data_IF_654721527722
#
_entry.id   IF_654721527722
#
_cell.length_a   1.000
_cell.length_b   1.000
_cell.length_c   1.000
_cell.angle_alpha   90.00
_cell.angle_beta   90.00
_cell.angle_gamma   90.00
#
_symmetry.space_group_name_H-M   'P 1'
#
loop_
_entity.id
_entity.type
_entity.pdbx_description
1 polymer ?
#
# COMPACT_ATOMS: atom_id res chain seq x y z
N UNK A 1 -54.67 -14.60 36.53
CA UNK A 1 -54.64 -14.64 37.83
C UNK A 1 -54.85 -16.06 37.72
N UNK A 2 -53.60 -16.69 38.50
CA UNK A 2 -54.05 -18.41 38.51
C UNK A 2 -53.19 -18.82 39.50
N UNK A 3 -53.53 -18.75 40.84
CA UNK A 3 -52.48 -19.18 42.20
C UNK A 3 -52.79 -20.39 42.71
N UNK A 4 -51.56 -20.85 43.74
CA UNK A 4 -51.53 -21.86 44.33
C UNK A 4 -50.80 -23.00 43.63
N UNK A 5 -50.03 -23.90 44.40
CA UNK A 5 -48.55 -23.96 45.30
C UNK A 5 -48.62 -25.48 45.76
N UNK A 6 -47.73 -25.75 45.56
CA UNK A 6 -46.69 -26.70 46.94
C UNK A 6 -47.10 -28.46 46.59
N UNK A 7 -46.65 -29.65 46.64
CA UNK A 7 -45.20 -29.07 48.08
C UNK A 7 -44.17 -31.02 47.44
N UNK A 8 -43.10 -30.68 47.74
CA UNK A 8 -41.99 -31.56 48.20
C UNK A 8 -42.60 -33.12 48.18
N UNK A 9 -41.33 -33.83 47.08
CA UNK A 9 -40.85 -35.59 47.89
C UNK A 9 -39.24 -35.63 47.70
N UNK A 10 -38.29 -35.70 47.93
CA UNK A 10 -37.15 -35.99 47.78
C UNK A 10 -36.91 -37.71 47.89
N UNK A 11 -36.21 -38.08 47.20
CA UNK A 11 -35.82 -39.75 46.60
C UNK A 11 -34.59 -39.46 46.16
N UNK A 12 -33.67 -40.11 46.60
CA UNK A 12 -31.91 -40.55 46.12
C UNK A 12 -32.41 -41.76 46.73
N UNK A 13 -31.84 -42.79 45.33
CA UNK A 13 -30.54 -43.81 46.16
C UNK A 13 -29.45 -43.83 45.14
N UNK A 14 -28.37 -43.87 45.68
CA UNK A 14 -27.34 -43.81 44.77
C UNK A 14 -26.66 -45.00 43.99
N UNK A 15 -25.92 -45.34 43.24
CA UNK A 15 -24.85 -46.24 42.62
C UNK A 15 -23.66 -45.65 42.09
N UNK A 16 -22.81 -44.98 42.67
CA UNK A 16 -21.25 -45.63 42.71
C UNK A 16 -20.79 -46.01 41.40
N UNK A 17 -19.70 -45.09 41.24
CA UNK A 17 -18.99 -45.20 40.33
C UNK A 17 -17.44 -44.40 40.56
N UNK A 18 -16.44 -44.99 41.62
CA UNK A 18 -15.57 -44.52 41.75
C UNK A 18 -14.22 -44.72 40.67
N UNK A 19 -13.60 -43.96 40.12
CA UNK A 19 -12.46 -44.36 39.61
C UNK A 19 -11.01 -43.75 40.70
N UNK A 20 -10.45 -44.45 40.98
CA UNK A 20 -8.93 -44.01 41.76
C UNK A 20 -8.20 -42.71 40.90
N UNK A 21 -8.27 -41.66 42.22
CA UNK A 21 -6.87 -40.82 42.23
C UNK A 21 -5.81 -41.82 41.61
N UNK A 22 -4.89 -41.11 40.87
CA UNK A 22 -3.19 -41.48 41.10
C UNK A 22 -2.83 -40.05 40.21
N UNK A 23 -2.91 -38.99 40.82
CA UNK A 23 -1.45 -37.76 40.59
C UNK A 23 -0.02 -37.86 41.75
N UNK A 24 0.11 -38.99 41.13
CA UNK A 24 2.04 -38.71 41.33
C UNK A 24 3.05 -39.07 40.01
N UNK A 25 3.24 -38.23 39.76
CA UNK A 25 4.71 -38.39 38.68
C UNK A 25 4.72 -37.19 37.55
N UNK A 26 5.68 -36.29 38.26
CA UNK A 26 6.83 -35.96 37.43
C UNK A 26 6.86 -36.20 35.76
N UNK A 27 6.37 -34.80 35.09
CA UNK A 27 6.99 -34.26 34.32
C UNK A 27 6.05 -32.90 33.51
N UNK A 28 7.04 -32.15 33.31
CA UNK A 28 6.01 -30.76 33.05
C UNK A 28 6.73 -30.57 31.55
N UNK A 29 6.45 -31.35 30.83
CA UNK A 29 6.32 -30.58 28.92
C UNK A 29 6.04 -29.55 29.06
N UNK A 30 6.27 -28.55 29.37
CA UNK A 30 6.05 -26.96 28.87
C UNK A 30 5.60 -27.05 26.95
N UNK A 31 4.47 -27.29 27.35
CA UNK A 31 4.03 -26.63 25.71
C UNK A 31 4.04 -25.18 25.38
N UNK A 32 5.57 -24.52 25.17
CA UNK A 32 5.56 -23.50 24.37
C UNK A 32 4.45 -23.27 23.32
N UNK A 33 3.47 -22.66 23.60
CA UNK A 33 2.47 -22.33 22.47
C UNK A 33 3.29 -21.39 21.57
N UNK A 34 3.78 -21.77 20.44
CA UNK A 34 3.94 -21.28 19.23
C UNK A 34 3.01 -20.26 19.24
N UNK A 35 3.30 -19.04 19.51
CA UNK A 35 2.44 -17.67 18.84
C UNK A 35 3.15 -17.32 17.82
N UNK A 36 2.59 -18.02 16.44
CA UNK A 36 2.87 -17.62 15.23
C UNK A 36 2.48 -16.73 14.68
N UNK A 37 3.17 -15.06 15.27
CA UNK A 37 3.14 -13.73 14.94
C UNK A 37 2.56 -14.19 13.04
N UNK A 38 0.58 -14.44 13.00
CA UNK A 38 0.29 -14.29 11.47
C UNK A 38 0.47 -12.60 11.01
N UNK A 39 1.59 -12.91 10.45
CA UNK A 39 2.23 -11.63 9.60
C UNK A 39 0.88 -11.99 7.66
N UNK A 40 -0.19 -10.60 8.56
CA UNK A 40 -1.19 -10.86 7.61
C UNK A 40 -0.05 -10.27 6.23
N UNK A 41 0.52 -11.05 5.25
CA UNK A 41 1.28 -10.65 3.73
C UNK A 41 -0.59 -10.13 3.24
N UNK A 42 -0.13 -8.80 2.59
CA UNK A 42 -1.08 -8.70 1.31
C UNK A 42 -0.27 -9.40 0.18
N UNK A 43 -0.42 -10.52 0.19
CA UNK A 43 -0.18 -11.10 -1.24
C UNK A 43 -0.32 -10.92 -2.66
N UNK A 44 0.32 -10.11 -3.44
CA UNK A 44 -0.23 -9.72 -4.88
C UNK A 44 -0.19 -10.94 -5.58
N UNK A 45 -1.05 -11.10 -6.28
CA UNK A 45 -0.55 -11.84 -7.56
C UNK A 45 0.63 -12.42 -7.99
N UNK A 46 0.78 -13.78 -8.12
CA UNK A 46 2.01 -14.60 -8.53
C UNK A 46 3.17 -14.16 -7.15
N UNK A 47 2.69 -14.33 -6.23
CA UNK A 47 3.58 -14.86 -5.24
C UNK A 47 4.46 -13.64 -4.73
N UNK A 48 4.47 -12.31 -5.27
CA UNK A 48 5.32 -11.18 -4.98
C UNK A 48 4.72 -10.68 -3.73
N UNK A 49 5.89 -9.93 -2.85
CA UNK A 49 5.38 -9.45 -1.63
C UNK A 49 5.71 -7.93 -1.81
N UNK A 50 5.14 -6.84 -0.69
CA UNK A 50 5.74 -5.61 -0.51
C UNK A 50 7.02 -5.50 0.35
N UNK A 51 8.18 -5.17 0.22
CA UNK A 51 9.45 -5.85 0.48
C UNK A 51 9.45 -4.53 1.80
N UNK A 52 9.95 -4.93 3.29
CA UNK A 52 10.48 -4.14 4.20
C UNK A 52 11.90 -3.18 3.76
N UNK A 53 12.04 -2.53 4.18
CA UNK A 53 13.11 -1.81 4.68
C UNK A 53 14.19 -2.56 4.68
N UNK A 54 15.92 -2.39 3.78
CA UNK A 54 16.74 -2.92 4.11
C UNK A 54 17.73 -2.07 4.50
N UNK A 55 18.02 -1.97 6.24
CA UNK A 55 18.95 -0.73 6.62
C UNK A 55 20.08 -0.46 6.14
N UNK A 56 20.79 -1.06 5.78
CA UNK A 56 22.09 -0.53 4.41
C UNK A 56 22.18 -0.32 3.79
N UNK A 57 20.64 -0.34 2.50
CA UNK A 57 20.52 0.59 1.78
C UNK A 57 19.98 2.07 1.97
N UNK A 58 19.02 2.01 2.80
CA UNK A 58 18.65 3.16 3.44
C UNK A 58 19.76 4.40 3.67
N UNK A 59 20.88 3.27 4.09
CA UNK A 59 22.01 4.78 4.53
C UNK A 59 22.48 4.78 3.09
N UNK A 60 22.96 3.88 2.21
CA UNK A 60 23.23 4.44 0.84
C UNK A 60 22.32 4.94 0.23
N UNK A 61 20.97 5.64 0.65
CA UNK A 61 20.45 5.69 -0.36
C UNK A 61 20.52 6.90 -1.59
N UNK A 62 20.47 7.37 -2.50
CA UNK A 62 20.18 8.20 -3.29
C UNK A 62 19.87 9.51 -3.24
N UNK A 63 19.48 10.93 -2.50
CA UNK A 63 19.11 11.81 -2.94
C UNK A 63 19.40 12.66 -4.12
N UNK A 64 18.94 12.71 -4.88
CA UNK A 64 19.11 13.86 -6.25
C UNK A 64 18.42 15.18 -5.70
N UNK A 65 17.64 15.35 -4.95
CA UNK A 65 16.97 16.74 -5.08
C UNK A 65 16.21 16.50 -3.46
N UNK A 66 16.15 17.46 -2.79
CA UNK A 66 14.87 17.65 -1.19
C UNK A 66 14.04 18.78 -2.01
N UNK A 67 12.75 18.51 -1.47
CA UNK A 67 11.63 19.23 -1.62
C UNK A 67 11.50 20.48 -0.15
N UNK A 68 10.93 21.76 -0.44
CA UNK A 68 10.55 22.66 0.25
C UNK A 68 10.17 21.79 2.03
N UNK A 69 9.76 20.86 1.48
CA UNK A 69 9.44 20.24 3.38
C UNK A 69 11.01 19.63 3.65
N UNK A 70 12.11 19.55 2.89
CA UNK A 70 13.14 18.81 3.64
C UNK A 70 13.20 17.53 3.01
N UNK A 71 12.04 16.80 2.90
CA UNK A 71 12.26 15.17 2.32
C UNK A 71 13.09 14.99 0.72
N UNK A 72 13.95 14.14 0.53
CA UNK A 72 14.67 13.88 -0.42
C UNK A 72 13.76 12.76 -1.43
N UNK A 73 14.26 12.81 -2.71
CA UNK A 73 13.37 12.69 -3.90
C UNK A 73 14.46 11.96 -4.55
N UNK A 74 14.16 10.61 -4.93
CA UNK A 74 14.63 10.14 -6.12
C UNK A 74 14.60 9.59 -7.63
N UNK A 75 14.95 10.25 -8.50
CA UNK A 75 14.43 10.41 -9.69
C UNK A 75 15.18 8.84 -10.51
N UNK A 76 14.15 8.02 -10.84
CA UNK A 76 15.31 6.85 -11.74
C UNK A 76 16.29 6.88 -13.08
N UNK A 77 15.81 8.22 -13.51
CA UNK A 77 16.39 8.11 -14.92
C UNK A 77 17.83 9.16 -14.70
N UNK A 78 17.89 9.44 -13.48
CA UNK A 78 18.45 10.18 -13.06
C UNK A 78 19.95 9.26 -12.21
N UNK A 79 19.30 8.59 -11.76
CA UNK A 79 20.53 7.33 -11.32
C UNK A 79 21.23 6.55 -12.88
N UNK A 80 22.66 6.72 -12.93
CA UNK A 80 23.12 6.02 -13.68
C UNK A 80 22.65 4.36 -13.98
N UNK A 81 22.71 3.52 -12.44
CA UNK A 81 22.34 2.35 -12.62
C UNK A 81 21.00 2.12 -13.05
N UNK A 82 20.01 2.91 -13.07
CA UNK A 82 18.25 2.78 -13.43
C UNK A 82 18.35 3.57 -14.31
N UNK A 83 18.94 4.47 -15.10
CA UNK A 83 18.39 5.10 -16.60
C UNK A 83 18.58 4.06 -18.04
N UNK A 84 16.86 4.34 -18.03
CA UNK A 84 16.21 3.75 -18.75
C UNK A 84 15.80 2.39 -18.53
N UNK A 85 15.87 1.71 -17.16
CA UNK A 85 15.71 0.94 -16.63
C UNK A 85 13.80 1.03 -16.51
N UNK A 86 12.76 0.34 -16.57
CA UNK A 86 11.26 0.53 -16.93
C UNK A 86 10.68 -0.34 -15.50
N UNK A 87 10.18 -0.44 -14.55
CA UNK A 87 9.42 -1.80 -13.28
C UNK A 87 7.82 -1.63 -13.59
N UNK A 88 7.31 -2.05 -12.96
CA UNK A 88 6.39 -2.23 -12.82
C UNK A 88 5.85 -1.94 -11.48
N UNK A 89 4.52 -1.24 -11.10
CA UNK A 89 4.22 -0.71 -9.81
C UNK A 89 4.82 -1.59 -8.62
N UNK A 90 4.93 -2.68 -8.46
CA UNK A 90 5.00 -3.17 -7.48
C UNK A 90 6.53 -3.35 -7.18
N UNK A 91 7.38 -3.60 -7.96
CA UNK A 91 8.91 -3.56 -8.21
C UNK A 91 9.83 -2.21 -8.00
N UNK A 92 8.89 -0.79 -8.52
CA UNK A 92 9.13 0.19 -8.53
C UNK A 92 8.82 0.74 -6.85
N UNK A 93 7.75 0.26 -6.69
CA UNK A 93 7.61 0.46 -5.15
C UNK A 93 8.54 -0.61 -4.19
N UNK A 94 8.72 -1.58 -4.50
CA UNK A 94 9.73 -2.27 -3.44
C UNK A 94 11.15 -1.69 -3.40
N UNK A 95 11.67 -1.16 -4.53
CA UNK A 95 12.87 -0.46 -4.73
C UNK A 95 13.44 0.74 -3.88
N UNK A 96 12.18 1.52 -4.22
CA UNK A 96 11.98 2.71 -3.47
C UNK A 96 11.96 2.05 -1.75
N UNK A 97 11.11 1.14 -1.31
CA UNK A 97 10.91 0.81 0.38
C UNK A 97 12.11 0.21 0.75
N UNK A 98 13.25 -0.87 -0.06
CA UNK A 98 13.65 -1.23 0.31
C UNK A 98 15.28 0.11 0.51
N UNK A 99 14.88 1.16 0.49
CA UNK A 99 16.12 2.23 0.05
C UNK A 99 15.15 3.38 1.74
N UNK A 100 14.42 2.78 2.50
CA UNK A 100 13.17 4.07 3.74
C UNK A 100 12.84 5.08 2.81
N UNK A 101 12.61 4.61 1.52
CA UNK A 101 11.83 5.79 0.78
C UNK A 101 10.46 5.51 0.02
N UNK A 102 9.53 5.81 0.19
CA UNK A 102 8.55 4.99 -1.15
C UNK A 102 8.42 5.49 -2.52
N UNK A 103 7.56 5.13 -3.30
CA UNK A 103 6.91 5.95 -4.52
C UNK A 103 6.63 7.13 -4.03
N UNK A 104 6.75 8.58 -5.15
CA UNK A 104 5.77 9.58 -4.52
C UNK A 104 4.76 9.63 -4.56
N UNK A 105 3.98 9.99 -3.41
CA UNK A 105 2.95 10.51 -3.34
C UNK A 105 2.63 12.42 -3.66
N UNK A 106 2.15 12.57 -4.07
CA UNK A 106 1.67 13.57 -4.22
C UNK A 106 0.64 14.71 -3.59
N UNK A 107 0.51 14.79 -2.39
CA UNK A 107 -0.33 15.46 -1.51
C UNK A 107 -0.66 17.00 -1.48
N UNK A 108 -0.05 17.65 -2.50
CA UNK A 108 -0.16 18.69 -2.57
C UNK A 108 0.04 19.25 -4.05
N UNK A 109 -0.89 20.25 -4.52
CA UNK A 109 -0.88 20.84 -5.52
C UNK A 109 0.63 21.03 -6.29
N UNK A 110 1.31 22.30 -5.30
CA UNK A 110 2.43 22.95 -5.36
C UNK A 110 3.86 21.23 -5.40
N UNK A 111 3.93 20.25 -4.90
CA UNK A 111 4.75 19.15 -4.76
C UNK A 111 4.42 18.73 -6.13
N UNK A 112 2.87 18.73 -6.29
CA UNK A 112 2.59 17.65 -8.22
C UNK A 112 3.02 18.71 -8.97
N UNK A 113 3.20 20.10 -8.91
CA UNK A 113 3.86 20.71 -10.01
C UNK A 113 5.45 20.38 -10.46
N UNK A 114 5.88 20.57 -8.50
CA UNK A 114 7.23 20.49 -8.53
C UNK A 114 7.94 19.37 -9.49
N UNK A 115 7.38 18.07 -9.24
CA UNK A 115 7.32 17.20 -10.08
C UNK A 115 7.34 16.66 -11.25
N UNK A 116 6.16 17.72 -11.43
CA UNK A 116 5.62 17.54 -13.07
C UNK A 116 7.17 18.42 -13.70
N UNK A 117 7.21 19.28 -13.58
CA UNK A 117 8.49 20.43 -13.91
C UNK A 117 10.16 19.82 -14.17
N UNK A 118 10.03 18.31 -13.08
CA UNK A 118 11.12 17.66 -13.30
C UNK A 118 10.96 16.48 -15.07
N UNK A 119 9.85 16.23 -14.67
CA UNK A 119 9.55 15.51 -15.83
C UNK A 119 9.37 16.08 -16.65
N UNK A 120 9.35 16.90 -17.51
CA UNK A 120 9.15 17.83 -18.37
C UNK A 120 10.55 18.16 -19.02
N UNK A 121 11.25 18.79 -17.73
CA UNK A 121 12.75 19.25 -18.00
C UNK A 121 13.29 18.14 -18.29
N UNK A 122 13.14 17.00 -17.91
CA UNK A 122 14.28 15.55 -18.35
C UNK A 122 13.66 14.92 -19.33
N UNK A 123 12.44 15.41 -19.79
CA UNK A 123 11.83 14.40 -21.06
C UNK A 123 11.36 13.19 -20.96
N UNK A 124 11.03 13.04 -19.74
CA UNK A 124 10.63 11.58 -19.21
C UNK A 124 8.58 11.38 -19.61
N UNK A 125 8.55 10.25 -20.22
CA UNK A 125 7.45 9.92 -21.18
C UNK A 125 6.19 10.19 -19.83
N UNK A 126 6.53 9.31 -18.93
CA UNK A 126 5.73 9.06 -17.64
C UNK A 126 6.45 8.25 -16.48
N UNK A 127 6.10 8.41 -15.24
CA UNK A 127 6.49 8.08 -14.21
C UNK A 127 5.46 7.33 -13.30
N UNK A 128 5.57 6.30 -12.57
CA UNK A 128 4.78 5.75 -11.69
C UNK A 128 5.19 6.68 -10.61
N UNK A 129 3.88 6.30 -9.98
CA UNK A 129 4.03 7.26 -8.20
C UNK A 129 2.90 6.34 -7.34
N UNK A 130 3.16 6.50 -6.09
CA UNK A 130 2.40 5.81 -4.67
C UNK A 130 1.07 5.17 -4.83
N UNK A 131 0.14 6.06 -5.99
CA UNK A 131 -1.34 6.22 -6.50
C UNK A 131 -1.97 4.70 -6.44
N UNK A 132 -2.86 4.12 -5.80
CA UNK A 132 -3.65 2.93 -6.47
C UNK A 132 -5.01 2.70 -5.59
N UNK A 133 -5.76 2.11 -6.30
CA UNK A 133 -7.12 1.70 -5.79
C UNK A 133 -6.62 0.84 -4.66
N UNK A 134 -7.71 0.60 -3.81
CA UNK A 134 -8.01 -0.32 -3.11
C UNK A 134 -9.08 -1.18 -3.60
N UNK A 135 -8.40 -2.65 -4.30
CA UNK A 135 -9.14 -3.58 -4.75
C UNK A 135 -8.97 -4.55 -4.05
N UNK A 136 -8.21 -4.65 -2.81
CA UNK A 136 -7.89 -5.74 -2.54
C UNK A 136 -8.94 -6.26 -0.98
N UNK A 137 -8.69 -7.61 -0.61
CA UNK A 137 -9.50 -7.95 0.74
C UNK A 137 -9.57 -6.81 1.67
N UNK A 138 -11.13 -6.88 1.95
CA UNK A 138 -11.08 -5.58 3.37
C UNK A 138 -11.56 -3.75 2.88
N UNK A 139 -11.43 -3.75 1.39
CA UNK A 139 -11.63 -2.83 0.75
C UNK A 139 -12.99 -2.22 0.12
N UNK A 140 -14.16 -3.31 0.71
CA UNK A 140 -15.38 -3.26 0.63
C UNK A 140 -15.74 -2.86 1.66
N UNK A 141 -15.55 -1.17 2.35
CA UNK A 141 -16.28 -0.56 3.38
C UNK A 141 -17.11 0.57 2.94
N UNK A 142 -17.82 0.88 3.71
CA UNK A 142 -19.07 1.75 3.00
C UNK A 142 -18.37 3.06 2.43
N UNK A 143 -16.74 3.93 3.37
CA UNK A 143 -16.69 5.03 2.93
C UNK A 143 -15.61 5.00 1.77
N UNK A 144 -15.63 3.89 1.04
CA UNK A 144 -14.70 3.39 -0.18
C UNK A 144 -15.54 3.03 -1.27
N UNK A 145 -16.64 2.81 -1.08
CA UNK A 145 -17.76 2.49 -2.19
C UNK A 145 -18.29 3.87 -2.84
N UNK A 146 -18.55 3.89 -4.34
CA UNK A 146 -17.69 3.12 -4.83
C UNK A 146 -16.57 2.83 -5.03
N UNK A 147 -15.50 2.12 -4.86
CA UNK A 147 -13.92 2.03 -5.29
C UNK A 147 -13.51 2.82 -6.29
N UNK A 148 -13.75 2.54 -7.36
CA UNK A 148 -13.84 3.61 -8.78
C UNK A 148 -13.66 5.22 -8.02
N UNK A 149 -14.55 5.63 -7.61
CA UNK A 149 -14.49 6.54 -7.27
C UNK A 149 -13.65 7.15 -5.93
N UNK A 150 -14.31 6.54 -5.02
CA UNK A 150 -13.55 6.76 -3.51
C UNK A 150 -12.33 5.62 -3.02
N UNK A 151 -12.03 5.21 -3.64
CA UNK A 151 -11.36 3.96 -3.02
C UNK A 151 -10.19 4.24 -3.66
N UNK A 152 -9.28 5.38 -3.94
CA UNK A 152 -8.41 5.65 -4.59
C UNK A 152 -6.84 5.68 -3.07
N UNK A 153 -5.68 5.71 -2.96
CA UNK A 153 -5.11 6.40 -2.18
C UNK A 153 -3.60 6.46 -2.80
N UNK A 154 -3.44 7.45 -2.24
CA UNK A 154 -1.49 7.85 -1.67
C UNK A 154 -0.91 6.31 -0.81
N UNK A 155 -0.49 5.56 -1.18
CA UNK A 155 -0.34 3.95 -0.46
C UNK A 155 1.18 4.24 0.35
N UNK A 156 1.76 5.56 -0.03
CA UNK A 156 3.13 5.24 0.55
C UNK A 156 2.87 6.12 1.95
N UNK A 157 1.91 6.99 1.65
CA UNK A 157 1.68 7.79 3.38
C UNK A 157 0.15 7.23 3.87
N UNK A 158 -0.42 6.14 3.37
CA UNK A 158 -1.71 5.28 3.79
C UNK A 158 -2.99 6.95 3.53
N UNK A 159 -2.91 7.94 2.79
CA UNK A 159 -3.54 8.91 2.64
C UNK A 159 -4.78 8.75 1.29
N UNK A 160 -5.94 8.85 1.91
CA UNK A 160 -7.42 8.55 1.47
C UNK A 160 -6.92 9.78 0.27
N UNK A 161 -7.16 9.43 -1.24
CA UNK A 161 -7.29 10.60 -2.06
C UNK A 161 -9.01 11.25 -2.07
N UNK A 162 -9.40 12.20 -2.61
CA UNK A 162 -10.53 12.92 -2.49
C UNK A 162 -11.40 11.85 -3.60
N UNK A 163 -12.61 12.24 -3.68
CA UNK A 163 -13.56 11.29 -4.70
C UNK A 163 -12.69 12.04 -6.19
N UNK A 164 -12.73 10.79 -6.71
CA UNK A 164 -12.40 10.97 -8.40
C UNK A 164 -13.17 12.15 -8.98
N UNK A 165 -14.57 12.19 -8.79
CA UNK A 165 -15.34 13.42 -8.83
C UNK A 165 -15.27 14.81 -8.91
N UNK A 166 -14.63 14.85 -8.00
CA UNK A 166 -13.95 16.22 -7.37
C UNK A 166 -12.87 16.74 -7.75
N UNK A 167 -12.77 17.26 -8.93
CA UNK A 167 -11.78 18.35 -9.78
C UNK A 167 -10.97 19.83 -9.02
N UNK A 168 -11.49 19.88 -7.79
CA UNK A 168 -10.91 21.13 -6.96
C UNK A 168 -9.47 20.63 -6.75
N UNK A 169 -9.27 19.58 -6.34
CA UNK A 169 -7.99 19.17 -5.59
C UNK A 169 -7.31 17.68 -5.90
N UNK A 170 -7.40 17.75 -7.26
CA UNK A 170 -6.46 16.71 -7.85
C UNK A 170 -5.49 17.34 -9.06
N UNK A 171 -4.87 16.08 -9.88
CA UNK A 171 -4.30 16.41 -11.09
C UNK A 171 -5.04 15.03 -11.79
N UNK A 172 -5.91 14.41 -11.84
CA UNK A 172 -6.42 13.32 -12.82
C UNK A 172 -6.86 14.13 -14.44
N UNK A 173 -6.29 13.88 -14.70
CA UNK A 173 -6.54 14.13 -16.99
C UNK A 173 -8.10 14.64 -17.06
N UNK A 174 -8.84 15.20 -17.84
CA UNK A 174 -9.77 15.54 -18.48
C UNK A 174 -9.62 14.89 -19.61
N UNK A 175 -8.88 14.04 -19.81
CA UNK A 175 -8.53 13.12 -21.49
C UNK A 175 -7.99 11.72 -20.83
N UNK A 176 -7.62 11.23 -22.13
CA UNK A 176 -7.04 10.18 -22.21
C UNK A 176 -7.39 8.96 -23.38
N UNK A 177 -6.72 8.08 -23.73
CA UNK A 177 -6.95 7.21 -24.72
C UNK A 177 -7.84 6.97 -25.45
N UNK A 178 -9.13 7.67 -25.08
CA UNK A 178 -10.39 7.29 -25.11
C UNK A 178 -11.55 8.50 -25.44
N UNK A 179 -10.90 9.93 -25.20
CA UNK A 179 -11.46 10.90 -24.90
C UNK A 179 -11.86 11.09 -23.63
N UNK A 180 -11.84 10.50 -22.19
CA UNK A 180 -13.03 10.23 -21.27
C UNK A 180 -11.79 11.02 -20.44
N UNK A 181 -12.47 11.75 -18.90
CA UNK A 181 -11.55 12.18 -17.97
C UNK A 181 -11.22 10.42 -17.12
N UNK A 182 -9.93 10.99 -16.47
CA UNK A 182 -9.53 9.87 -15.79
C UNK A 182 -10.06 9.99 -14.49
N UNK A 183 -9.78 8.80 -13.40
CA UNK A 183 -9.25 7.38 -14.21
C UNK A 183 -10.48 6.82 -15.20
N UNK A 184 -10.52 6.22 -15.69
CA UNK A 184 -11.46 5.92 -17.03
C UNK A 184 -11.04 3.91 -17.22
N UNK A 185 -10.77 3.53 -16.63
CA UNK A 185 -10.24 1.96 -16.53
C UNK A 185 -9.90 1.49 -18.32
N UNK A 186 -9.83 2.34 -19.13
CA UNK A 186 -10.16 1.67 -20.55
C UNK A 186 -9.79 0.46 -20.79
N UNK A 187 -8.45 0.07 -20.26
CA UNK A 187 -7.50 -1.48 -20.90
C UNK A 187 -8.74 -2.27 -20.15
N UNK A 188 -9.43 -2.61 -19.25
CA UNK A 188 -10.40 -3.28 -18.61
C UNK A 188 -11.62 -3.38 -19.88
N UNK A 189 -12.36 -2.23 -20.08
CA UNK A 189 -13.19 -2.10 -21.27
C UNK A 189 -12.83 -2.75 -22.25
N UNK A 190 -11.58 -2.66 -22.82
CA UNK A 190 -11.11 -2.92 -23.93
C UNK A 190 -10.78 -4.97 -24.04
N UNK A 191 -11.08 -5.81 -22.51
CA UNK A 191 -10.88 -6.89 -22.58
C UNK A 191 -9.46 -7.36 -22.09
N UNK A 192 -8.54 -6.21 -21.35
CA UNK A 192 -7.17 -6.21 -21.02
C UNK A 192 -7.07 -5.97 -19.40
N UNK A 193 -5.91 -5.75 -18.72
CA UNK A 193 -6.31 -5.60 -17.32
C UNK A 193 -6.59 -4.03 -16.82
N UNK A 194 -7.75 -4.50 -15.30
CA UNK A 194 -7.40 -3.36 -14.74
C UNK A 194 -6.42 -2.11 -14.60
N UNK A 195 -7.00 -0.62 -14.44
CA UNK A 195 -5.93 0.06 -14.57
C UNK A 195 -5.79 0.40 -13.15
N UNK A 196 -5.60 0.15 -11.62
CA UNK A 196 -5.73 -0.04 -10.57
C UNK A 196 -4.32 0.96 -10.18
N UNK A 197 -3.66 1.22 -11.03
CA UNK A 197 -2.11 2.70 -10.60
C UNK A 197 -2.62 3.67 -10.98
N UNK A 198 -1.73 4.67 -10.40
CA UNK A 198 -1.63 5.92 -10.82
C UNK A 198 -0.11 6.24 -11.50
N UNK A 199 0.21 6.74 -12.55
CA UNK A 199 1.14 7.20 -13.19
C UNK A 199 0.27 8.65 -13.77
N UNK A 200 2.15 9.66 -13.53
CA UNK A 200 2.19 10.87 -14.46
C UNK A 200 2.45 10.70 -15.48
N UNK A 201 1.23 10.86 -17.02
CA UNK A 201 1.75 10.50 -18.20
C UNK A 201 2.06 12.07 -18.81
N UNK A 202 3.27 12.48 -19.49
CA UNK A 202 3.60 13.66 -20.24
C UNK A 202 3.32 14.42 -21.14
N UNK A 203 1.84 14.92 -21.51
CA UNK A 203 1.53 14.69 -22.87
C UNK A 203 0.92 13.60 -23.54
N UNK A 204 1.04 12.30 -23.05
CA UNK A 204 1.43 11.04 -23.66
C UNK A 204 -0.41 10.82 -24.68
N UNK A 205 -1.54 11.54 -24.53
CA UNK A 205 -2.53 11.39 -24.97
C UNK A 205 -3.08 12.90 -25.19
N UNK A 206 -1.99 13.91 -25.48
CA UNK A 206 -2.14 15.23 -25.75
C UNK A 206 -2.88 16.11 -25.30
N UNK A 207 -2.91 15.43 -24.21
CA UNK A 207 -3.90 16.34 -22.80
C UNK A 207 -3.60 17.21 -21.70
N UNK A 208 -1.80 17.54 -21.72
CA UNK A 208 -1.08 18.08 -20.97
C UNK A 208 -0.40 16.68 -19.91
N UNK A 209 0.04 17.08 -19.04
CA UNK A 209 1.45 16.43 -17.71
C UNK A 209 0.05 16.25 -16.93
N UNK A 210 -0.36 15.05 -16.62
CA UNK A 210 -1.61 14.54 -15.50
C UNK A 210 -1.76 13.39 -15.00
N UNK A 211 -2.31 13.18 -14.86
CA UNK A 211 -2.46 11.62 -13.55
C UNK A 211 -3.20 10.87 -14.37
N UNK A 212 -2.96 9.57 -14.97
CA UNK A 212 -3.35 8.63 -15.19
C UNK A 212 -4.20 7.52 -14.58
N UNK A 213 -4.88 6.58 -14.80
CA UNK A 213 -4.75 5.41 -14.20
C UNK A 213 -4.45 4.60 -15.19
N UNK A 214 -3.56 3.54 -14.62
CA UNK A 214 -2.75 2.49 -15.63
C UNK A 214 -2.66 1.22 -15.01
N UNK A 215 -2.46 -0.01 -15.83
CA UNK A 215 -2.99 -1.78 -15.24
C UNK A 215 -1.35 -1.29 -14.42
N UNK A 216 -1.50 -2.08 -13.36
CA UNK A 216 -0.32 -1.88 -12.51
C UNK A 216 1.26 -2.45 -13.11
N UNK A 217 1.10 -3.43 -14.46
CA UNK A 217 1.53 -4.42 -14.40
C UNK A 217 2.51 -3.69 -16.13
N UNK A 218 2.51 -2.65 -16.01
CA UNK A 218 3.17 -1.70 -17.55
C UNK A 218 4.39 -1.24 -16.62
N UNK A 219 5.13 -1.40 -17.51
CA UNK A 219 6.69 -0.87 -16.76
C UNK A 219 6.65 0.85 -17.04
N UNK A 220 7.39 1.12 -16.06
CA UNK A 220 7.71 2.54 -16.19
C UNK A 220 8.75 3.54 -15.32
N UNK A 221 9.67 4.27 -15.98
CA UNK A 221 10.74 5.02 -14.40
C UNK A 221 9.66 5.31 -13.56
N UNK A 222 10.62 5.71 -12.65
CA UNK A 222 9.37 6.21 -11.39
C UNK A 222 10.44 6.99 -10.12
N UNK A 223 9.54 7.89 -9.26
CA UNK A 223 10.09 8.87 -8.49
C UNK A 223 9.92 8.00 -6.78
N UNK A 224 11.26 7.90 -6.28
CA UNK A 224 10.71 7.70 -4.65
C UNK A 224 11.23 8.98 -3.90
N UNK A 225 10.47 8.98 -2.95
CA UNK A 225 10.09 9.73 -1.98
C UNK A 225 10.51 9.34 -0.58
N UNK A 226 11.64 10.42 0.14
CA UNK A 226 12.05 9.57 2.12
C UNK A 226 10.61 9.56 2.32
N UNK A 227 10.10 8.15 3.53
CA UNK A 227 9.18 7.83 4.04
C UNK A 227 9.62 7.97 5.29
N UNK A 228 8.97 8.81 6.18
CA UNK A 228 9.11 9.14 7.79
C UNK A 228 8.59 7.63 8.41
N UNK A 229 7.65 6.60 8.27
CA UNK A 229 7.33 5.62 9.02
C UNK A 229 8.47 4.64 8.30
N UNK A 230 9.20 4.37 7.32
CA UNK A 230 10.35 3.69 7.05
C UNK A 230 11.27 3.81 7.64
N UNK A 231 11.82 5.17 7.47
CA UNK A 231 12.94 6.02 8.25
C UNK A 231 12.81 5.47 9.83
N UNK A 232 11.80 5.77 10.79
CA UNK A 232 11.48 5.66 11.89
C UNK A 232 11.71 4.23 12.72
N UNK A 233 11.09 3.26 11.43
CA UNK A 233 11.01 2.30 11.52
C UNK A 233 12.61 1.09 11.42
N UNK A 234 13.60 1.75 10.75
CA UNK A 234 14.67 1.16 10.88
C UNK A 234 15.71 1.97 11.84
N UNK A 235 15.72 3.13 12.35
CA UNK A 235 16.32 4.20 13.05
C UNK A 235 16.10 3.25 14.76
N UNK A 236 14.49 2.87 14.43
CA UNK A 236 13.94 2.03 16.37
C UNK A 236 14.61 0.63 15.98
N UNK A 237 14.54 -0.23 14.87
CA UNK A 237 15.23 -1.64 15.20
C UNK A 237 16.59 -1.48 14.97
N UNK A 238 17.53 -0.58 14.47
CA UNK A 238 18.47 -0.47 14.09
C UNK A 238 19.44 0.63 14.54
N UNK A 239 19.49 1.07 16.20
CA UNK A 239 19.41 2.23 17.16
C UNK A 239 21.49 2.81 16.64
N UNK A 240 22.20 1.91 16.15
CA UNK A 240 23.38 1.92 16.19
C UNK A 240 23.57 2.53 14.82
N UNK A 241 22.80 2.71 13.50
CA UNK A 241 22.79 2.62 12.08
C UNK A 241 22.66 3.93 12.04
N UNK A 242 23.38 5.14 11.43
CA UNK A 242 22.82 6.36 10.64
C UNK A 242 22.27 6.20 9.62
N UNK A 243 20.82 6.69 9.87
CA UNK A 243 19.81 6.88 8.57
C UNK A 243 19.47 8.15 8.51
#
# INVERSE_FOLDING_TARGET
>A
MGNLKSKHLEYRPQVKLEWNELLKGKTMKVLMLLSALAVAHAQFNNGRILEPPVPAQCVQRIIHERYSDNKGYYFSWRDPAKRGVEEDWLSARNFCRQRCMDLVSLETSDENEWVKARIVQDKIKYIWTSGRLCDFKGCNRPDLLPNEINGWFWTAELQKLAPTTNRQQNDWSEGGGIGKPQPDNRELQQGGAAEHCVAILNNFYNDGVHWHDVACHHRKPFVCEENDALLKYVRYTNPNLRV
#
